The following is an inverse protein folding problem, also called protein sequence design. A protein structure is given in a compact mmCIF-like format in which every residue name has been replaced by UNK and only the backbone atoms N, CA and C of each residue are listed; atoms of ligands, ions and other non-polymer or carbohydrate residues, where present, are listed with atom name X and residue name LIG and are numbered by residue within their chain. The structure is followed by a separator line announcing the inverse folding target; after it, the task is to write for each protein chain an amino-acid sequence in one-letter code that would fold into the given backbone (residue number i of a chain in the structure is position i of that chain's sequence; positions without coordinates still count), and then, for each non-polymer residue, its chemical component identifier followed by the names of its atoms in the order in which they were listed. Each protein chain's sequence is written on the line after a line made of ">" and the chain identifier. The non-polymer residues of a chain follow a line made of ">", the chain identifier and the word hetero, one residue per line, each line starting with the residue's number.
data_IF_206709769224
#
_entry.id   IF_206709769224
#
_cell.length_a   1.000
_cell.length_b   1.000
_cell.length_c   1.000
_cell.angle_alpha   90.00
_cell.angle_beta   90.00
_cell.angle_gamma   90.00
#
_symmetry.space_group_name_H-M   'P 1'
#
loop_
_entity.id
_entity.type
_entity.pdbx_description
1 polymer ?
#
# COMPACT_ATOMS: atom_id res chain seq x y z
N UNK A 1 6.22 13.87 15.96
CA UNK A 1 5.66 12.85 15.05
C UNK A 1 4.43 12.53 15.08
N UNK A 2 3.83 11.73 14.12
CA UNK A 2 2.36 10.78 14.25
C UNK A 2 3.07 9.48 13.98
N UNK A 3 2.12 8.54 14.06
CA UNK A 3 1.88 7.38 13.33
C UNK A 3 0.89 7.21 12.24
N UNK A 4 2.18 6.58 11.50
CA UNK A 4 1.27 6.74 9.84
C UNK A 4 1.52 5.05 9.64
N UNK A 5 1.10 4.45 8.37
CA UNK A 5 1.20 3.62 7.49
C UNK A 5 1.92 3.61 5.96
N UNK A 6 2.92 2.71 6.04
CA UNK A 6 3.76 2.82 4.71
C UNK A 6 3.32 1.60 3.69
N UNK A 7 2.86 1.70 2.51
CA UNK A 7 3.00 0.55 1.76
C UNK A 7 3.94 0.50 1.13
N UNK A 8 4.36 -0.78 1.24
CA UNK A 8 5.73 -1.74 0.96
C UNK A 8 4.83 -2.50 -0.28
N UNK A 9 5.82 -2.63 -1.49
CA UNK A 9 5.09 -3.49 -2.53
C UNK A 9 6.57 -4.31 -2.76
N UNK A 10 6.16 -5.50 -3.08
CA UNK A 10 7.43 -6.47 -3.57
C UNK A 10 7.17 -6.96 -4.86
N UNK A 11 7.75 -6.91 -6.21
CA UNK A 11 7.46 -7.03 -7.46
C UNK A 11 8.62 -8.47 -7.80
N UNK A 12 8.68 -9.52 -7.61
CA UNK A 12 9.34 -10.66 -8.02
C UNK A 12 10.60 -10.88 -7.10
N UNK A 13 10.21 -10.60 -5.80
CA UNK A 13 11.24 -10.43 -4.44
C UNK A 13 11.82 -9.18 -4.75
N UNK A 14 11.87 -8.42 -5.70
CA UNK A 14 12.43 -7.10 -5.03
C UNK A 14 11.85 -6.10 -4.69
N UNK A 15 12.20 -5.30 -3.47
CA UNK A 15 11.47 -4.13 -2.38
C UNK A 15 11.21 -2.98 -3.59
N UNK A 16 10.02 -2.83 -3.78
CA UNK A 16 10.23 -1.17 -4.46
C UNK A 16 10.19 0.03 -3.06
N UNK A 17 11.56 0.42 -2.72
CA UNK A 17 11.51 1.03 -1.82
C UNK A 17 10.86 2.48 -2.17
N UNK A 18 9.54 2.89 -1.84
CA UNK A 18 8.99 4.22 -2.06
C UNK A 18 8.64 4.73 -0.46
N UNK A 19 9.23 5.38 -0.43
CA UNK A 19 8.91 6.20 1.08
C UNK A 19 7.61 7.47 0.80
N UNK A 20 7.18 7.44 -0.25
CA UNK A 20 6.09 8.22 -0.51
C UNK A 20 4.44 7.73 -0.58
N UNK A 21 4.50 6.37 -0.41
CA UNK A 21 3.03 5.81 0.26
C UNK A 21 2.68 5.91 1.63
N UNK A 22 2.86 6.86 2.37
CA UNK A 22 2.07 7.17 3.43
C UNK A 22 0.89 7.59 4.02
N UNK A 23 -0.03 6.59 4.63
CA UNK A 23 -1.37 6.54 4.52
C UNK A 23 -1.28 7.10 5.99
N UNK A 24 -2.67 7.92 6.31
CA UNK A 24 -3.17 8.31 7.86
C UNK A 24 -3.89 6.74 8.60
N UNK A 25 -4.48 6.27 7.73
CA UNK A 25 -5.40 5.16 8.07
C UNK A 25 -4.98 3.72 7.52
N UNK A 26 -5.15 2.64 8.28
CA UNK A 26 -4.45 1.53 8.02
C UNK A 26 -5.46 1.09 7.11
N UNK A 27 -7.12 1.28 7.17
CA UNK A 27 -7.95 0.38 6.32
C UNK A 27 -7.59 1.14 4.83
N UNK A 28 -6.89 2.07 4.69
CA UNK A 28 -7.08 3.21 3.48
C UNK A 28 -6.05 2.36 2.67
N UNK A 29 -4.36 2.41 3.80
CA UNK A 29 -3.60 1.93 2.89
C UNK A 29 -3.67 0.24 2.61
N UNK A 30 -4.29 -0.70 3.50
CA UNK A 30 -4.68 -1.89 3.10
C UNK A 30 -5.88 -2.05 1.87
N UNK A 31 -6.56 -1.12 1.57
CA UNK A 31 -7.44 -1.19 -0.06
C UNK A 31 -6.47 -1.01 -0.68
N UNK A 32 -5.80 0.08 -0.57
CA UNK A 32 -4.85 -0.17 -1.99
C UNK A 32 -3.45 -1.62 -2.29
N UNK A 33 -3.58 -1.78 -0.94
CA UNK A 33 -2.76 -3.11 -0.68
C UNK A 33 -3.13 -4.23 -1.73
N UNK A 34 -4.21 -4.27 -1.14
CA UNK A 34 -5.69 -5.60 -1.88
C UNK A 34 -5.21 -5.27 -3.62
N UNK A 35 -5.72 -4.14 -3.71
CA UNK A 35 -5.86 -3.56 -5.21
C UNK A 35 -4.89 -3.72 -6.14
N UNK A 36 -3.78 -3.51 -5.37
CA UNK A 36 -2.13 -3.72 -6.37
C UNK A 36 -2.05 -5.41 -5.57
N UNK A 37 -2.01 -6.33 -5.20
CA UNK A 37 -2.03 -7.89 -5.14
C UNK A 37 -3.22 -8.44 -5.70
N UNK A 38 -3.93 -7.79 -6.09
CA UNK A 38 -5.29 -8.77 -7.10
C UNK A 38 -4.78 -7.87 -8.51
N UNK A 39 -4.44 -6.66 -8.66
CA UNK A 39 -4.14 -6.07 -10.00
C UNK A 39 -5.68 -5.56 -9.94
N UNK A 40 -5.99 -5.11 -9.34
CA UNK A 40 -7.99 -4.09 -9.68
C UNK A 40 -8.00 -3.30 -10.54
N UNK A 41 -7.79 -2.91 -11.46
CA UNK A 41 -7.82 -2.04 -12.82
C UNK A 41 -9.60 -1.06 -12.38
N UNK A 42 -10.29 -1.41 -11.54
CA UNK A 42 -12.05 -0.77 -11.74
C UNK A 42 -12.27 -0.74 -10.58
N UNK A 43 -12.98 0.09 -9.95
CA UNK A 43 -13.91 0.30 -8.73
C UNK A 43 -15.06 -0.39 -8.37
N UNK A 44 -15.02 -1.82 -9.28
CA UNK A 44 -16.22 -2.77 -9.78
C UNK A 44 -14.79 -3.87 -9.10
N UNK A 45 -15.28 -4.12 -7.62
CA UNK A 45 -14.68 -5.19 -7.28
C UNK A 45 -14.81 -6.36 -7.58
N UNK A 46 -14.55 -6.91 -9.00
CA UNK A 46 -14.32 -7.99 -9.82
C UNK A 46 -13.18 -8.98 -9.34
N UNK A 47 -13.95 -10.32 -9.13
CA UNK A 47 -12.82 -11.58 -8.05
C UNK A 47 -11.78 -11.47 -9.30
N UNK A 48 -11.03 -10.33 -8.99
CA UNK A 48 -9.59 -10.86 -10.03
C UNK A 48 -8.35 -11.41 -9.06
N UNK A 49 -8.39 -12.40 -9.59
CA UNK A 49 -7.25 -13.78 -9.12
C UNK A 49 -5.68 -12.93 -8.50
N UNK A 50 -5.15 -13.43 -7.37
CA UNK A 50 -4.27 -12.09 -6.68
C UNK A 50 -2.88 -12.62 -8.01
N UNK A 51 -2.40 -11.52 -8.31
CA UNK A 51 -0.89 -11.69 -8.78
C UNK A 51 0.31 -12.79 -7.96
N UNK A 52 0.59 -13.41 -8.96
CA UNK A 52 1.47 -14.59 -8.30
C UNK A 52 3.24 -14.28 -8.01
N UNK A 53 2.93 -12.80 -8.22
CA UNK A 53 4.63 -12.14 -8.64
C UNK A 53 4.70 -10.66 -7.78
N UNK A 54 3.44 -10.18 -6.94
CA UNK A 54 3.41 -8.86 -6.48
C UNK A 54 2.71 -9.24 -4.79
N UNK A 55 3.65 -8.61 -4.16
CA UNK A 55 2.97 -8.72 -2.73
C UNK A 55 2.95 -7.01 -2.55
N UNK A 56 1.82 -7.02 -1.52
CA UNK A 56 1.63 -5.56 -0.83
C UNK A 56 1.17 -5.59 0.19
N UNK A 57 1.67 -4.47 1.17
CA UNK A 57 1.32 -4.89 2.50
C UNK A 57 1.75 -3.34 3.55
N UNK A 58 1.12 -3.02 4.20
CA UNK A 58 1.51 -1.77 5.23
C UNK A 58 1.92 -1.88 6.66
N UNK A 59 2.74 -1.19 6.86
CA UNK A 59 3.97 -1.23 8.06
C UNK A 59 3.68 0.05 8.65
N UNK A 60 3.54 -0.41 10.35
CA UNK A 60 3.53 1.22 11.13
C UNK A 60 4.77 2.05 10.62
N UNK A 61 4.42 3.45 11.02
CA UNK A 61 5.97 3.95 10.83
C UNK A 61 5.36 5.46 11.41
N UNK A 62 6.53 5.93 12.16
CA UNK A 62 6.53 7.23 12.75
C UNK A 62 7.13 8.37 11.20
N UNK A 63 6.08 9.31 11.45
CA UNK A 63 6.67 10.26 10.64
C UNK A 63 6.45 11.58 11.22
N UNK A 64 7.24 12.78 10.18
CA UNK A 64 7.24 14.16 10.15
C UNK A 64 5.18 14.84 10.32
N UNK A 65 4.66 15.47 11.20
CA UNK A 65 4.00 16.13 11.49
C UNK A 65 3.20 17.04 10.24
N UNK A 66 4.41 17.19 9.27
CA UNK A 66 4.26 17.73 7.98
C UNK A 66 4.53 16.91 6.40
N UNK A 67 4.30 15.42 6.78
CA UNK A 67 4.12 14.58 5.77
C UNK A 67 3.12 14.62 5.20
N UNK A 68 2.86 14.40 3.61
CA UNK A 68 2.17 14.54 2.65
C UNK A 68 1.64 13.14 2.79
N UNK A 69 0.32 12.86 3.00
CA UNK A 69 -0.53 11.47 2.70
C UNK A 69 -0.97 10.98 1.44
N UNK A 70 -1.16 9.73 1.15
CA UNK A 70 -1.70 9.52 -0.07
C UNK A 70 -3.03 8.63 0.44
N UNK A 71 -3.82 9.73 0.99
CA UNK A 71 -5.23 9.11 1.29
C UNK A 71 -6.19 9.11 0.18
#
# INVERSE_FOLDING_TARGET
>A
MVMAFLLIMIIDGEVLESNQFVFKSVYRCNQFARALETGETSYKFSYVGSQTKITAYCIPKMVSPNTIFRD
#
